data_IF_998198132973
#
_entry.id   IF_998198132973
#
_cell.length_a   1.000
_cell.length_b   1.000
_cell.length_c   1.000
_cell.angle_alpha   90.00
_cell.angle_beta   90.00
_cell.angle_gamma   90.00
#
_symmetry.space_group_name_H-M   'P 1'
#
loop_
_entity.id
_entity.type
_entity.pdbx_description
1 polymer ?
#
# COMPACT_ATOMS: atom_id res chain seq x y z
N UNK A 1 -17.46 -8.68 -3.75
CA UNK A 1 -16.42 -7.78 -2.56
C UNK A 1 -14.73 -7.72 -2.93
N UNK A 2 -14.33 -6.40 -2.88
CA UNK A 2 -12.96 -6.67 -3.12
C UNK A 2 -11.99 -6.73 -1.72
N UNK A 3 -10.83 -6.60 -1.38
CA UNK A 3 -10.08 -6.94 -0.43
C UNK A 3 -8.88 -5.68 -0.40
N UNK A 4 -9.33 -5.33 0.92
CA UNK A 4 -8.41 -4.37 1.62
C UNK A 4 -7.03 -4.56 1.94
N UNK A 5 -6.45 -4.42 1.29
CA UNK A 5 -4.66 -4.45 2.08
C UNK A 5 -3.99 -3.42 2.26
N UNK A 6 -4.16 -2.96 3.69
CA UNK A 6 -2.98 -1.49 4.05
C UNK A 6 -2.57 -1.79 5.52
N UNK A 7 -1.73 -1.78 5.21
CA UNK A 7 -0.70 -1.61 6.56
C UNK A 7 -0.13 -0.55 7.04
N UNK A 8 -0.02 0.14 7.89
CA UNK A 8 -0.15 1.78 8.37
C UNK A 8 1.05 1.21 9.80
N UNK A 9 2.32 1.87 9.88
CA UNK A 9 2.79 2.66 11.01
C UNK A 9 2.02 4.35 12.00
N UNK A 10 1.70 3.67 13.03
CA UNK A 10 0.81 4.62 14.23
C UNK A 10 1.74 4.83 15.01
N UNK A 11 1.81 5.56 15.53
CA UNK A 11 2.11 6.11 16.94
C UNK A 11 1.58 5.56 17.95
N UNK A 12 2.23 5.02 18.69
CA UNK A 12 1.82 4.27 20.02
C UNK A 12 0.60 5.01 20.42
N UNK A 13 0.39 6.23 20.99
CA UNK A 13 -0.33 6.65 21.78
C UNK A 13 -1.34 6.75 20.90
N UNK A 14 -1.47 7.10 19.10
CA UNK A 14 -2.48 7.35 18.35
C UNK A 14 -3.66 5.90 18.18
N UNK A 15 -2.37 5.14 18.46
CA UNK A 15 -3.37 3.05 18.17
C UNK A 15 -4.39 2.55 18.29
N UNK A 16 -4.90 3.22 19.54
CA UNK A 16 -6.50 2.93 19.95
C UNK A 16 -6.93 3.53 19.49
N UNK A 17 -6.86 4.43 19.01
CA UNK A 17 -8.19 5.33 18.08
C UNK A 17 -8.38 4.78 16.57
N UNK A 18 -7.62 4.32 16.44
CA UNK A 18 -7.38 3.91 15.18
C UNK A 18 -7.78 2.67 15.14
N UNK A 19 -7.68 1.84 15.87
CA UNK A 19 -8.38 0.38 16.05
C UNK A 19 -9.42 0.84 16.24
N UNK A 20 -10.09 1.74 17.38
CA UNK A 20 -11.79 1.66 17.08
C UNK A 20 -12.00 1.97 16.14
N UNK A 21 -11.21 2.98 15.35
CA UNK A 21 -12.31 3.38 13.96
C UNK A 21 -12.01 2.16 13.01
N UNK A 22 -10.79 1.38 13.17
CA UNK A 22 -11.07 -0.02 11.76
C UNK A 22 -12.50 -0.65 12.61
N UNK A 23 -12.50 -0.66 13.71
CA UNK A 23 -13.90 -1.52 14.15
C UNK A 23 -15.27 -0.92 13.70
N UNK A 24 -15.22 0.08 14.25
CA UNK A 24 -16.50 0.61 13.86
C UNK A 24 -16.55 0.91 12.36
N UNK A 25 -15.89 1.62 11.39
CA UNK A 25 -16.46 2.23 10.03
C UNK A 25 -16.28 0.92 9.11
N UNK A 26 -14.80 0.30 9.24
CA UNK A 26 -14.36 -1.24 8.58
C UNK A 26 -14.94 -2.64 8.91
N UNK A 27 -15.29 -2.62 9.87
CA UNK A 27 -15.74 -3.75 10.46
C UNK A 27 -14.90 -5.29 10.17
N UNK A 28 -12.91 -4.47 10.01
CA UNK A 28 -12.07 -5.66 9.65
C UNK A 28 -11.69 -6.26 10.66
N UNK A 29 -11.60 -7.57 10.90
CA UNK A 29 -10.76 -8.40 12.00
C UNK A 29 -10.77 -9.85 11.40
N UNK A 30 -9.47 -10.30 12.23
CA UNK A 30 -8.62 -9.97 13.33
C UNK A 30 -7.61 -8.87 12.39
N UNK A 31 -7.02 -7.49 13.21
CA UNK A 31 -6.11 -7.05 12.98
C UNK A 31 -4.46 -7.16 13.13
N UNK A 32 -3.63 -7.10 12.47
CA UNK A 32 -2.00 -7.79 12.83
C UNK A 32 -1.51 -6.57 13.08
N UNK A 33 -0.90 -6.44 14.55
CA UNK A 33 -0.28 -5.56 15.40
C UNK A 33 1.37 -6.05 15.53
N UNK A 34 2.27 -5.95 15.41
CA UNK A 34 3.73 -5.23 15.13
C UNK A 34 4.30 -4.28 15.70
N UNK A 35 4.91 -4.55 17.06
CA UNK A 35 5.57 -3.31 17.49
C UNK A 35 7.19 -3.10 16.46
N UNK A 36 7.20 -1.47 16.46
CA UNK A 36 8.01 -0.94 15.25
C UNK A 36 9.03 -0.23 16.01
N UNK A 37 9.99 -0.37 15.70
CA UNK A 37 11.59 0.72 16.36
C UNK A 37 11.31 2.15 15.56
N UNK A 38 11.36 2.82 15.98
CA UNK A 38 11.83 4.50 15.20
C UNK A 38 12.96 4.12 14.36
N UNK A 39 13.11 4.57 12.86
CA UNK A 39 14.11 4.57 12.14
C UNK A 39 15.18 6.01 12.73
N UNK A 40 16.11 5.70 12.28
CA UNK A 40 17.23 6.69 13.13
C UNK A 40 17.93 7.47 11.95
N UNK A 41 17.69 6.94 10.57
CA UNK A 41 18.20 7.55 9.31
C UNK A 41 16.96 8.04 8.30
N UNK A 42 16.83 9.42 7.81
CA UNK A 42 16.14 9.59 6.84
C UNK A 42 15.88 8.55 5.98
N UNK A 43 15.14 7.97 5.25
CA UNK A 43 14.58 7.25 4.63
C UNK A 43 13.30 7.10 4.17
N UNK A 44 12.90 6.06 3.46
CA UNK A 44 11.35 6.05 2.73
C UNK A 44 10.45 5.26 4.14
N UNK A 45 11.14 4.54 4.88
CA UNK A 45 10.66 4.21 5.79
C UNK A 45 9.65 5.01 6.71
N UNK A 46 8.34 4.12 6.88
CA UNK A 46 7.23 4.81 7.58
C UNK A 46 8.32 5.61 9.16
N UNK A 47 7.53 6.65 9.23
CA UNK A 47 7.82 7.21 10.31
C UNK A 47 6.55 7.98 10.81
N UNK A 48 6.60 8.25 12.28
CA UNK A 48 5.16 8.90 13.08
C UNK A 48 5.40 10.07 13.87
N UNK A 49 4.49 11.02 13.56
CA UNK A 49 4.43 12.30 14.36
C UNK A 49 3.31 12.63 14.99
N UNK A 50 3.48 12.23 16.79
CA UNK A 50 2.02 12.72 17.37
C UNK A 50 1.60 13.76 17.51
N UNK A 51 0.55 14.06 17.34
CA UNK A 51 -0.43 15.27 16.94
C UNK A 51 -0.43 15.86 18.36
N UNK A 52 -0.38 17.28 17.92
CA UNK A 52 -0.11 18.06 19.22
C UNK A 52 -1.53 18.03 20.14
N UNK A 53 -1.02 18.27 21.62
CA UNK A 53 -1.58 17.79 22.33
C UNK A 53 -2.30 16.67 23.23
N UNK A 54 -1.72 15.72 22.72
CA UNK A 54 -1.77 14.13 22.37
C UNK A 54 -0.54 13.66 23.56
N UNK A 55 -0.51 13.82 24.30
CA UNK A 55 0.65 13.39 25.84
C UNK A 55 1.54 11.95 25.49
N UNK A 56 2.57 11.51 25.09
CA UNK A 56 3.72 11.18 24.93
C UNK A 56 4.18 10.73 25.94
N UNK A 57 4.04 9.26 26.34
CA UNK A 57 4.86 8.17 27.13
C UNK A 57 6.32 7.98 27.42
N UNK A 58 6.56 7.34 25.72
CA UNK A 58 7.86 7.31 25.58
C UNK A 58 8.01 7.50 23.79
N UNK A 59 8.87 8.71 23.47
CA UNK A 59 8.86 9.28 22.05
C UNK A 59 9.56 8.64 21.46
N UNK A 60 8.63 8.04 20.52
CA UNK A 60 9.16 7.71 19.07
C UNK A 60 8.99 5.67 18.66
N UNK A 61 8.23 5.28 20.08
CA UNK A 61 7.39 3.77 19.78
C UNK A 61 6.26 3.97 18.59
N UNK A 62 6.53 2.89 17.49
CA UNK A 62 5.51 2.87 16.49
C UNK A 62 4.62 1.32 16.62
N UNK A 63 3.54 1.37 16.20
CA UNK A 63 2.97 -0.16 16.04
C UNK A 63 2.52 -0.10 14.48
N UNK A 64 3.04 -0.97 13.96
CA UNK A 64 2.17 -1.56 12.76
C UNK A 64 0.77 -2.20 13.24
N UNK A 65 0.03 -1.49 12.05
CA UNK A 65 -1.38 -2.02 11.90
C UNK A 65 -1.79 -2.88 10.67
N UNK A 66 -1.81 -3.61 10.45
CA UNK A 66 -2.41 -4.22 9.60
C UNK A 66 -4.01 -4.69 8.97
N UNK A 67 -4.72 -3.91 8.66
CA UNK A 67 -6.16 -4.12 8.13
C UNK A 67 -6.04 -4.93 6.80
N UNK A 68 -6.68 -6.28 6.91
CA UNK A 68 -6.38 -6.80 5.90
C UNK A 68 -7.71 -7.33 5.60
N UNK A 69 -8.83 -7.21 4.86
CA UNK A 69 -10.16 -7.97 4.94
C UNK A 69 -11.04 -7.54 3.66
N UNK A 70 -12.85 -8.31 4.11
CA UNK A 70 -13.47 -7.24 2.86
C UNK A 70 -13.80 -6.36 2.60
N UNK A 71 -13.64 -5.54 1.45
CA UNK A 71 -14.18 -4.08 1.56
C UNK A 71 -15.43 -3.72 0.65
N UNK A 72 -16.00 -2.79 0.39
CA UNK A 72 -17.16 -2.74 0.02
C UNK A 72 -16.75 -3.58 -1.60
N UNK A 73 -18.19 -3.62 -2.42
CA UNK A 73 -17.93 -4.25 -3.58
C UNK A 73 -18.16 -3.44 -4.90
N UNK A 74 -18.68 -2.26 -4.68
CA UNK A 74 -18.76 -0.63 -5.64
C UNK A 74 -17.33 -0.17 -5.19
N UNK A 75 -16.61 0.03 -6.81
CA UNK A 75 -15.77 0.77 -7.18
C UNK A 75 -15.14 1.33 -6.33
N UNK A 76 -16.70 3.09 -6.55
CA UNK A 76 -16.38 4.04 -5.78
C UNK A 76 -16.08 3.73 -4.76
N UNK A 77 -16.89 3.24 -3.90
CA UNK A 77 -17.26 3.48 -2.69
C UNK A 77 -15.92 2.45 -1.82
N UNK A 78 -15.22 1.43 -2.29
CA UNK A 78 -13.93 0.61 -2.17
C UNK A 78 -12.81 1.88 -2.13
N UNK A 79 -12.99 2.80 -2.91
CA UNK A 79 -11.78 4.40 -3.36
C UNK A 79 -12.41 5.04 -2.66
N UNK A 80 -13.29 5.44 -2.01
CA UNK A 80 -14.04 6.04 -0.56
C UNK A 80 -13.22 5.59 0.82
N UNK A 81 -13.85 4.61 0.78
CA UNK A 81 -13.53 4.10 2.34
C UNK A 81 -12.15 3.87 2.75
N UNK A 82 -11.16 3.46 1.12
CA UNK A 82 -9.40 3.95 1.80
C UNK A 82 -8.74 4.85 1.70
N UNK A 83 -9.55 6.07 1.07
CA UNK A 83 -9.15 7.49 1.07
C UNK A 83 -9.50 7.90 2.59
N UNK A 84 -10.60 7.74 2.97
CA UNK A 84 -10.94 7.77 4.68
C UNK A 84 -10.26 7.26 5.14
N UNK A 85 -9.99 5.96 5.10
CA UNK A 85 -8.40 5.01 5.99
C UNK A 85 -7.48 6.22 5.75
N UNK A 86 -6.90 6.49 4.53
CA UNK A 86 -5.55 6.99 4.71
C UNK A 86 -5.87 8.40 5.19
N UNK A 87 -6.60 9.37 5.44
CA UNK A 87 -6.83 10.55 5.93
C UNK A 87 -7.04 10.03 7.42
N UNK A 88 -7.59 9.25 8.02
CA UNK A 88 -7.53 8.74 9.07
C UNK A 88 -6.09 8.49 10.01
N UNK A 89 -5.25 7.68 9.53
CA UNK A 89 -3.95 7.40 9.37
C UNK A 89 -3.12 8.89 9.31
N UNK A 90 -3.22 9.84 8.66
CA UNK A 90 -2.74 11.12 8.48
C UNK A 90 -3.38 11.94 9.76
N UNK A 91 -4.48 11.75 10.47
CA UNK A 91 -5.36 12.88 11.23
C UNK A 91 -4.48 11.99 12.57
N UNK A 92 -4.48 11.24 12.46
CA UNK A 92 -3.34 10.18 13.98
C UNK A 92 -2.20 10.61 13.62
N UNK A 93 -1.03 10.75 13.04
CA UNK A 93 -0.20 11.28 12.77
C UNK A 93 0.62 9.61 12.28
N UNK A 94 0.30 8.79 11.52
CA UNK A 94 0.54 7.64 10.90
C UNK A 94 0.80 7.41 9.44
N UNK A 95 1.40 6.77 9.10
CA UNK A 95 2.04 7.01 7.88
C UNK A 95 1.82 5.56 7.26
N UNK A 96 1.63 4.87 5.43
CA UNK A 96 1.18 3.90 5.34
C UNK A 96 2.51 3.13 4.60
N UNK A 97 2.46 1.73 5.08
CA UNK A 97 3.73 1.39 3.80
C UNK A 97 3.32 1.52 2.56
N UNK A 98 4.57 1.12 1.74
CA UNK A 98 4.70 1.68 0.05
C UNK A 98 4.67 0.59 -0.83
N UNK A 99 3.94 -0.83 -0.06
CA UNK A 99 3.70 -2.03 -0.86
C UNK A 99 2.23 -2.02 -1.63
N UNK A 100 1.37 -1.56 -0.95
CA UNK A 100 -0.06 -1.37 -0.94
C UNK A 100 -0.47 -0.13 -2.30
N UNK A 101 -1.11 -0.38 -2.38
CA UNK A 101 -2.26 0.51 -3.51
C UNK A 101 -2.25 1.64 -2.56
N UNK A 102 -2.00 2.91 -3.08
CA UNK A 102 -2.18 4.59 -2.17
C UNK A 102 -3.29 5.21 -2.98
N UNK A 103 -4.13 5.93 -2.60
CA UNK A 103 -5.20 6.86 -2.92
C UNK A 103 -5.16 8.07 -2.54
N UNK A 104 -4.06 8.34 -2.26
CA UNK A 104 -3.69 9.70 -2.07
C UNK A 104 -3.41 10.52 -2.78
N UNK A 105 -3.52 12.16 -3.76
CA UNK A 105 -3.07 13.08 -4.49
C UNK A 105 -1.50 12.92 -4.85
N UNK A 106 -0.95 13.00 -5.51
CA UNK A 106 0.50 13.29 -5.69
C UNK A 106 1.50 14.06 -4.81
N UNK A 107 0.66 15.36 -4.96
CA UNK A 107 0.97 16.40 -3.94
C UNK A 107 1.22 16.03 -1.76
N UNK A 108 0.31 15.32 -1.80
CA UNK A 108 -0.10 15.10 -0.81
C UNK A 108 1.09 13.48 -0.24
N UNK A 109 1.24 12.59 -1.04
CA UNK A 109 1.84 11.80 -1.04
C UNK A 109 3.40 12.03 -1.01
N UNK A 110 3.84 13.01 -2.13
CA UNK A 110 5.13 13.37 -1.51
C UNK A 110 5.47 14.73 -0.38
N UNK A 111 4.38 15.34 0.12
CA UNK A 111 4.54 15.67 1.31
C UNK A 111 4.83 14.91 2.48
N UNK A 112 3.96 13.77 2.29
CA UNK A 112 3.94 12.62 3.46
C UNK A 112 5.60 12.27 3.48
N UNK A 113 6.04 11.95 2.07
CA UNK A 113 7.09 10.86 1.95
C UNK A 113 8.34 11.36 2.09
N UNK A 114 8.91 12.49 2.59
CA UNK A 114 9.81 13.10 2.63
C UNK A 114 10.20 14.32 1.47
N UNK A 115 9.47 14.47 0.69
CA UNK A 115 9.45 15.47 -0.23
C UNK A 115 10.03 14.64 -2.12
N UNK A 116 9.89 15.06 -2.75
CA UNK A 116 10.06 14.32 -4.28
C UNK A 116 11.31 15.14 -4.77
N UNK A 117 12.17 16.16 -4.30
CA UNK A 117 13.37 16.10 -4.51
C UNK A 117 14.37 15.37 -3.99
N UNK A 118 14.09 15.12 -2.91
CA UNK A 118 15.00 14.48 -2.13
C UNK A 118 14.87 12.90 -2.75
N UNK A 119 14.07 12.55 -3.18
CA UNK A 119 13.93 11.00 -3.83
C UNK A 119 14.33 11.04 -4.77
N UNK A 120 14.57 12.18 -5.75
CA UNK A 120 14.99 12.31 -7.26
C UNK A 120 16.37 11.60 -7.06
N UNK A 121 16.86 12.70 -6.32
CA UNK A 121 18.32 12.90 -6.04
C UNK A 121 19.17 11.57 -5.81
N UNK A 122 18.12 10.69 -5.05
CA UNK A 122 18.43 9.90 -4.32
C UNK A 122 18.29 8.36 -5.58
N UNK A 123 17.86 8.58 -6.49
CA UNK A 123 17.60 7.65 -7.47
C UNK A 123 18.18 8.19 -8.63
N UNK A 124 18.71 9.33 -8.85
CA UNK A 124 19.74 9.79 -9.53
C UNK A 124 21.14 9.21 -9.26
N UNK A 125 21.53 9.58 -7.80
CA UNK A 125 22.93 8.73 -7.42
C UNK A 125 22.71 7.66 -7.88
N UNK A 126 21.84 6.72 -7.63
CA UNK A 126 21.66 5.07 -7.78
C UNK A 126 21.59 4.61 -9.27
N UNK A 127 21.69 5.72 -10.28
CA UNK A 127 21.52 5.23 -11.59
C UNK A 127 19.68 4.71 -11.75
N UNK A 128 18.69 5.16 -10.89
CA UNK A 128 17.66 4.81 -11.24
C UNK A 128 16.75 5.76 -11.74
N UNK A 129 16.99 6.53 -12.51
CA UNK A 129 15.87 7.87 -13.03
C UNK A 129 14.98 6.83 -14.25
N UNK A 130 15.71 5.75 -14.63
CA UNK A 130 15.07 5.10 -15.83
C UNK A 130 13.83 4.26 -15.12
N UNK A 131 13.37 4.05 -13.97
CA UNK A 131 12.69 2.86 -13.98
C UNK A 131 11.66 4.17 -13.30
N UNK A 132 10.33 3.40 -13.24
CA UNK A 132 9.02 3.97 -12.68
C UNK A 132 9.55 4.34 -11.39
N UNK A 133 8.34 5.82 -11.11
CA UNK A 133 8.88 5.85 -9.76
C UNK A 133 8.19 5.46 -8.69
N UNK A 134 8.25 5.66 -7.34
CA UNK A 134 7.12 4.60 -6.44
C UNK A 134 6.09 4.98 -6.45
N UNK A 135 5.76 6.38 -6.68
CA UNK A 135 4.37 7.04 -6.78
C UNK A 135 3.53 6.24 -7.73
N UNK A 136 4.19 6.06 -8.98
CA UNK A 136 3.86 5.59 -10.51
C UNK A 136 3.08 4.06 -9.95
N UNK A 137 4.06 3.36 -9.28
CA UNK A 137 3.66 1.89 -8.79
C UNK A 137 2.86 1.96 -8.09
N UNK A 138 2.58 2.61 -6.87
CA UNK A 138 1.62 2.33 -5.73
C UNK A 138 0.17 3.15 -6.14
N UNK A 139 0.14 4.06 -6.68
CA UNK A 139 -0.79 4.91 -6.98
C UNK A 139 -1.66 4.89 -7.62
N UNK A 140 -3.09 4.45 -7.34
CA UNK A 140 -4.58 3.95 -8.20
C UNK A 140 -5.05 4.66 -8.72
N UNK A 141 -4.68 5.11 -10.30
CA UNK A 141 -5.63 6.23 -11.01
C UNK A 141 -7.22 5.39 -11.13
N UNK A 142 -7.91 6.31 -10.73
CA UNK A 142 -9.84 6.23 -10.12
C UNK A 142 -10.29 5.57 -11.42
N UNK A 143 -9.70 6.62 -12.84
CA UNK A 143 -10.49 6.67 -13.72
C UNK A 143 -10.17 5.11 -14.41
N UNK A 144 -8.74 4.58 -14.73
CA UNK A 144 -8.18 3.95 -15.13
C UNK A 144 -8.78 2.51 -14.67
N UNK A 145 -8.89 2.10 -12.78
CA UNK A 145 -9.22 1.20 -12.71
C UNK A 145 -10.87 1.12 -12.58
N UNK A 146 -11.51 1.99 -12.94
CA UNK A 146 -12.70 1.86 -13.51
C UNK A 146 -13.16 1.53 -14.79
N UNK A 147 -12.20 2.01 -15.86
CA UNK A 147 -12.74 1.56 -17.16
C UNK A 147 -11.95 0.03 -17.47
N UNK A 148 -10.94 -0.44 -16.87
CA UNK A 148 -10.44 -1.37 -17.47
C UNK A 148 -11.28 -3.00 -16.88
N UNK A 149 -11.96 -2.19 -15.74
CA UNK A 149 -13.12 -2.92 -15.09
C UNK A 149 -14.47 -3.45 -16.50
N UNK A 150 -14.54 -2.56 -17.09
CA UNK A 150 -15.40 -2.21 -18.36
C UNK A 150 -14.94 -3.46 -19.15
N UNK A 151 -13.89 -3.51 -19.70
CA UNK A 151 -13.18 -3.92 -20.51
C UNK A 151 -12.77 -5.45 -20.75
N UNK A 152 -13.06 -6.09 -19.22
CA UNK A 152 -13.08 -7.47 -18.93
C UNK A 152 -13.64 -8.08 -18.70
N UNK A 153 -15.67 -7.93 -18.97
CA UNK A 153 -16.56 -8.69 -18.56
C UNK A 153 -16.11 -10.09 -18.54
N UNK A 154 -15.53 -10.75 -19.79
CA UNK A 154 -15.27 -12.06 -20.34
C UNK A 154 -14.46 -12.52 -18.95
N UNK A 155 -13.74 -12.09 -18.14
CA UNK A 155 -12.96 -12.73 -17.03
C UNK A 155 -13.41 -12.74 -15.88
N UNK A 156 -15.14 -12.36 -16.22
CA UNK A 156 -15.88 -12.74 -14.88
C UNK A 156 -17.07 -14.08 -14.95
N UNK A 157 -16.71 -14.72 -16.04
CA UNK A 157 -17.67 -15.29 -16.36
C UNK A 157 -16.92 -16.65 -16.27
N UNK A 158 -17.68 -17.23 -15.09
CA UNK A 158 -16.95 -18.99 -15.20
C UNK A 158 -17.56 -19.63 -15.65
N UNK A 159 -16.61 -20.28 -16.96
CA UNK A 159 -15.14 -20.57 -16.81
C UNK A 159 -14.52 -19.80 -17.63
N UNK A 160 -14.88 -18.79 -18.85
CA UNK A 160 -14.18 -17.97 -19.06
C UNK A 160 -12.78 -17.20 -19.26
N UNK A 161 -12.84 -17.25 -17.55
CA UNK A 161 -11.59 -16.30 -16.83
C UNK A 161 -10.51 -16.83 -16.78
N UNK A 162 -11.15 -18.65 -15.91
CA UNK A 162 -9.93 -19.33 -15.90
C UNK A 162 -9.35 -19.95 -17.47
N UNK A 163 -9.84 -20.29 -18.82
CA UNK A 163 -9.15 -20.29 -19.86
C UNK A 163 -8.73 -18.98 -20.22
N UNK A 164 -9.13 -17.76 -19.95
CA UNK A 164 -8.07 -16.46 -20.17
C UNK A 164 -6.96 -16.72 -19.74
N UNK A 165 -6.83 -16.63 -18.52
CA UNK A 165 -5.63 -16.99 -17.25
C UNK A 165 -4.56 -17.64 -18.12
N UNK A 166 -5.40 -19.11 -18.28
CA UNK A 166 -4.33 -19.85 -18.84
C UNK A 166 -3.68 -19.47 -20.20
N UNK A 167 -4.53 -19.07 -21.09
CA UNK A 167 -4.07 -18.46 -22.14
C UNK A 167 -3.01 -17.18 -21.73
N UNK A 168 -3.37 -16.32 -21.00
CA UNK A 168 -2.37 -15.73 -20.46
C UNK A 168 -1.07 -15.86 -20.14
N UNK A 169 -1.18 -16.86 -18.94
CA UNK A 169 0.13 -17.68 -18.72
C UNK A 169 0.91 -18.15 -19.66
N UNK A 170 0.70 -19.07 -20.64
CA UNK A 170 1.27 -19.69 -22.14
C UNK A 170 1.87 -18.26 -22.85
N UNK A 171 1.11 -17.17 -23.19
CA UNK A 171 1.74 -16.15 -23.85
C UNK A 171 2.57 -15.67 -23.22
N UNK A 172 2.75 -15.46 -21.93
CA UNK A 172 3.51 -14.74 -20.92
C UNK A 172 5.23 -15.74 -20.84
N UNK A 173 4.89 -16.94 -20.95
CA UNK A 173 5.95 -17.89 -20.78
C UNK A 173 7.01 -17.71 -19.48
N UNK A 174 5.98 -16.82 -18.25
CA UNK A 174 6.73 -16.58 -17.29
C UNK A 174 6.85 -17.49 -16.23
N UNK A 175 6.20 -18.18 -16.28
CA UNK A 175 6.34 -19.80 -15.70
C UNK A 175 7.67 -20.72 -16.31
N UNK A 176 8.25 -20.47 -17.21
CA UNK A 176 9.48 -21.13 -17.61
C UNK A 176 10.71 -20.03 -17.39
N UNK A 177 10.51 -18.91 -17.40
CA UNK A 177 11.90 -18.09 -16.70
C UNK A 177 12.73 -18.80 -15.76
N UNK A 178 12.37 -19.51 -14.80
CA UNK A 178 13.64 -20.09 -13.94
C UNK A 178 13.90 -21.29 -14.42
N UNK A 179 13.22 -21.87 -15.92
CA UNK A 179 14.42 -23.09 -16.47
C UNK A 179 15.15 -22.26 -17.37
N UNK A 180 14.63 -21.83 -18.24
CA UNK A 180 15.38 -21.26 -19.34
C UNK A 180 16.33 -20.17 -19.06
N UNK A 181 16.06 -19.81 -17.22
CA UNK A 181 17.36 -18.54 -16.50
C UNK A 181 19.04 -19.18 -16.89
N UNK A 182 19.97 -18.41 -17.30
CA UNK A 182 21.06 -18.58 -17.83
C UNK A 182 21.91 -18.80 -16.37
N UNK A 183 21.29 -18.04 -15.37
CA UNK A 183 21.85 -17.80 -14.03
C UNK A 183 21.31 -19.00 -12.80
N UNK A 184 21.55 -20.07 -12.21
CA UNK A 184 20.95 -21.14 -11.39
C UNK A 184 22.01 -20.97 -9.93
N UNK A 185 20.80 -21.17 -8.89
CA UNK A 185 22.08 -21.32 -7.89
C UNK A 185 22.39 -22.45 -7.47
N UNK A 186 23.35 -22.28 -7.05
CA UNK A 186 23.93 -23.54 -6.97
C UNK A 186 24.77 -24.30 -5.90
N UNK A 187 23.63 -23.69 -4.93
CA UNK A 187 23.84 -24.45 -3.24
C UNK A 187 24.97 -23.83 -2.38
N UNK A 188 25.90 -22.49 -2.81
CA UNK A 188 27.18 -22.22 -2.24
C UNK A 188 26.89 -21.20 -1.41
#
# INVERSE_FOLDING_TARGET
ARFIVQDVAMPFETTPQFVEYTGRELGIWPLWLCPLKRPTLPTFHPFTTVPKGVEVQEPGHMLNVGVWGWGPAEPREFVRVNRELEAKVRELGGMKWLYAHTYYDEDEFWKMYGGREWYDALRKKYKAANLPSVWDKVHVDQEVAVKKKQQHWMTRVWPLGGFYGIRKSIESRDYLLHRNAQWKWTGE
#
